data_IF_572367733415
#
_entry.id   IF_572367733415
#
_cell.length_a   1.000
_cell.length_b   1.000
_cell.length_c   1.000
_cell.angle_alpha   90.00
_cell.angle_beta   90.00
_cell.angle_gamma   90.00
#
_symmetry.space_group_name_H-M   'P 1'
#
loop_
_entity.id
_entity.type
_entity.pdbx_description
1 polymer ?
#
# COMPACT_ATOMS: atom_id res chain seq x y z
N UNK A 1 -10.07 -25.94 -26.85
CA UNK A 1 -10.70 -24.73 -27.20
C UNK A 1 -9.49 -23.46 -26.44
N UNK A 2 -9.01 -23.10 -27.04
CA UNK A 2 -7.71 -22.10 -26.90
C UNK A 2 -8.82 -20.89 -25.86
N UNK A 3 -8.13 -20.36 -24.90
CA UNK A 3 -8.95 -19.15 -24.31
C UNK A 3 -7.70 -18.22 -24.46
N UNK A 4 -8.02 -17.54 -25.32
CA UNK A 4 -7.24 -16.05 -24.67
C UNK A 4 -7.82 -15.52 -24.29
N UNK A 5 -7.35 -15.34 -23.30
CA UNK A 5 -7.37 -13.93 -22.15
C UNK A 5 -6.56 -12.83 -22.98
N UNK A 6 -7.38 -12.05 -23.47
CA UNK A 6 -6.74 -10.60 -24.22
C UNK A 6 -6.45 -10.39 -22.20
N UNK A 7 -5.30 -9.96 -22.60
CA UNK A 7 -4.56 -9.21 -20.91
C UNK A 7 -4.23 -7.86 -21.95
N UNK A 8 -5.80 -7.28 -21.43
CA UNK A 8 -5.83 -5.80 -21.56
C UNK A 8 -4.91 -4.80 -20.98
N UNK A 9 -3.92 -5.44 -20.62
CA UNK A 9 -2.88 -4.35 -19.77
C UNK A 9 -2.76 -3.34 -20.35
N UNK A 10 -3.56 -2.21 -20.09
CA UNK A 10 -3.24 -1.24 -21.28
C UNK A 10 -2.25 0.33 -19.86
N UNK A 11 -1.27 0.32 -20.80
CA UNK A 11 -0.05 0.75 -20.87
C UNK A 11 0.24 2.20 -20.57
N UNK A 12 -0.76 2.39 -19.40
CA UNK A 12 -0.36 3.92 -19.08
C UNK A 12 1.10 4.44 -18.94
N UNK A 13 1.21 4.61 -20.37
CA UNK A 13 2.85 5.18 -20.06
C UNK A 13 2.56 6.61 -19.66
N UNK A 14 3.83 7.11 -19.43
CA UNK A 14 3.78 8.86 -18.58
C UNK A 14 3.19 9.86 -19.58
N UNK A 15 3.13 9.49 -20.84
CA UNK A 15 2.93 10.24 -21.73
C UNK A 15 1.14 10.80 -21.80
N UNK A 16 0.64 9.22 -21.51
CA UNK A 16 -0.89 9.95 -21.79
C UNK A 16 -2.25 10.54 -20.39
N UNK A 17 -1.15 10.73 -19.18
CA UNK A 17 -1.77 10.76 -17.74
C UNK A 17 -1.95 12.55 -18.02
N UNK A 18 -2.95 13.05 -17.80
CA UNK A 18 -3.14 14.56 -17.46
C UNK A 18 -2.44 15.10 -16.65
N UNK A 19 -2.19 16.18 -16.59
CA UNK A 19 -0.87 17.05 -15.64
C UNK A 19 -2.38 17.81 -15.12
N UNK A 20 -1.69 18.33 -13.84
CA UNK A 20 -2.58 18.81 -12.09
C UNK A 20 -3.68 19.40 -12.84
N UNK A 21 -3.27 20.55 -13.95
CA UNK A 21 -4.27 21.73 -14.40
C UNK A 21 -5.35 21.07 -15.57
N UNK A 22 -5.10 19.65 -15.94
CA UNK A 22 -5.92 19.12 -16.83
C UNK A 22 -7.00 18.23 -16.02
N UNK A 23 -6.69 17.82 -14.48
CA UNK A 23 -7.79 16.99 -14.25
C UNK A 23 -9.28 18.07 -13.77
N UNK A 24 -10.17 16.68 -13.89
CA UNK A 24 -11.77 17.68 -13.55
C UNK A 24 -11.65 17.95 -11.95
N UNK A 25 -12.47 18.72 -11.83
CA UNK A 25 -13.32 18.91 -10.65
C UNK A 25 -14.08 17.69 -9.82
N UNK A 26 -14.08 17.77 -8.85
CA UNK A 26 -14.97 16.80 -8.34
C UNK A 26 -15.95 17.54 -6.89
N UNK A 27 -17.06 17.98 -7.29
CA UNK A 27 -18.37 17.90 -6.29
C UNK A 27 -17.43 19.77 -6.11
N UNK A 28 -17.15 20.12 -4.85
CA UNK A 28 -16.00 21.22 -4.47
C UNK A 28 -14.86 21.58 -4.38
N UNK A 29 -14.31 20.32 -4.84
CA UNK A 29 -13.14 19.96 -5.13
C UNK A 29 -11.92 20.84 -5.95
N UNK A 30 -11.53 21.07 -6.57
CA UNK A 30 -10.91 22.41 -7.73
C UNK A 30 -10.55 21.19 -9.02
N UNK A 31 -9.82 19.69 -8.29
CA UNK A 31 -9.37 19.22 -9.32
C UNK A 31 -9.13 17.84 -8.46
N UNK A 32 -9.48 16.38 -9.15
CA UNK A 32 -9.64 15.19 -8.61
C UNK A 32 -8.85 13.91 -9.71
N UNK A 33 -8.26 13.50 -8.92
CA UNK A 33 -7.55 12.22 -10.25
C UNK A 33 -8.35 11.16 -10.47
N UNK A 34 -10.16 10.71 -9.81
CA UNK A 34 -10.49 9.94 -9.82
C UNK A 34 -10.81 10.01 -11.05
N UNK A 35 -11.02 8.51 -12.32
CA UNK A 35 -11.00 8.20 -13.41
C UNK A 35 -10.46 8.38 -14.09
N UNK A 36 -8.80 8.56 -13.80
CA UNK A 36 -7.73 9.10 -14.86
C UNK A 36 -7.39 7.47 -15.17
N UNK A 37 -7.39 6.22 -14.12
CA UNK A 37 -7.29 4.89 -14.88
C UNK A 37 -8.62 4.16 -15.40
N UNK A 38 -9.76 4.62 -15.20
CA UNK A 38 -10.62 4.36 -15.20
C UNK A 38 -12.15 3.95 -14.51
N UNK A 39 -13.29 4.09 -14.67
CA UNK A 39 -14.05 3.95 -13.62
C UNK A 39 -14.40 3.56 -12.51
N UNK A 40 -13.48 2.04 -12.44
CA UNK A 40 -13.81 1.23 -11.61
C UNK A 40 -12.56 0.71 -10.79
N UNK A 41 -11.46 1.85 -11.39
CA UNK A 41 -10.22 1.66 -10.95
C UNK A 41 -9.61 1.50 -9.49
N UNK A 42 -9.01 0.99 -8.58
CA UNK A 42 -8.85 1.03 -7.28
C UNK A 42 -7.35 0.77 -6.29
N UNK A 43 -6.74 0.55 -8.17
CA UNK A 43 -5.19 1.01 -7.65
C UNK A 43 -4.42 2.60 -7.64
N UNK A 44 -5.30 3.53 -8.27
CA UNK A 44 -4.22 5.01 -8.16
C UNK A 44 -3.01 4.97 -9.23
N UNK A 45 -2.43 5.88 -8.65
CA UNK A 45 -1.08 5.88 -8.51
C UNK A 45 -0.22 4.75 -8.68
N UNK A 46 -0.52 3.39 -8.14
CA UNK A 46 -0.17 2.22 -8.43
C UNK A 46 0.10 2.03 -10.03
N UNK A 47 -0.76 2.10 -10.85
CA UNK A 47 -0.95 1.66 -11.96
C UNK A 47 0.33 2.30 -12.87
N UNK A 48 1.08 3.13 -12.14
CA UNK A 48 2.25 3.61 -12.87
C UNK A 48 3.34 2.95 -12.71
N UNK A 49 3.29 1.82 -12.06
CA UNK A 49 4.24 0.84 -11.55
C UNK A 49 4.28 -0.54 -12.68
N UNK A 50 4.97 0.15 -13.61
CA UNK A 50 4.54 -1.18 -14.83
C UNK A 50 5.90 -2.02 -14.50
N UNK A 51 5.26 -3.49 -15.14
CA UNK A 51 7.05 -4.42 -15.68
C UNK A 51 7.86 -3.87 -16.25
N UNK A 52 7.78 -2.91 -17.21
CA UNK A 52 9.17 -2.40 -17.78
C UNK A 52 9.79 -1.35 -16.72
N UNK A 53 8.97 -0.49 -16.45
CA UNK A 53 9.70 0.84 -15.24
C UNK A 53 10.19 0.07 -14.36
N UNK A 54 9.81 -1.15 -13.47
CA UNK A 54 10.54 -1.83 -12.43
C UNK A 54 11.46 -2.67 -12.82
N UNK A 55 11.34 -3.40 -13.75
CA UNK A 55 12.79 -3.81 -14.66
C UNK A 55 14.23 -2.83 -15.27
N UNK A 56 13.69 -1.23 -15.62
CA UNK A 56 14.37 -0.46 -15.82
C UNK A 56 15.31 0.17 -15.08
N UNK A 57 14.34 0.45 -13.59
CA UNK A 57 14.84 0.98 -12.40
C UNK A 57 15.52 -0.05 -11.76
N UNK A 58 15.65 -1.43 -11.78
CA UNK A 58 16.22 -2.30 -11.29
C UNK A 58 17.68 -2.43 -11.88
N UNK A 59 17.79 -1.91 -13.34
CA UNK A 59 18.93 -2.37 -13.81
C UNK A 59 19.81 -0.83 -13.97
N UNK A 60 18.78 0.08 -13.79
CA UNK A 60 19.37 1.33 -13.43
C UNK A 60 20.14 1.97 -12.41
N UNK A 61 19.23 1.60 -10.95
CA UNK A 61 19.92 1.76 -9.67
C UNK A 61 20.61 0.88 -9.39
N UNK A 62 20.44 -0.29 -8.95
CA UNK A 62 20.77 -1.38 -8.41
C UNK A 62 22.42 -1.55 -8.52
N UNK A 63 23.24 -0.69 -8.24
CA UNK A 63 24.92 -0.66 -8.65
C UNK A 63 26.06 -1.65 -8.05
N UNK A 64 25.69 -1.50 -6.34
CA UNK A 64 26.77 -1.42 -5.31
C UNK A 64 25.90 -2.97 -4.51
N UNK A 65 25.03 -3.20 -4.61
CA UNK A 65 24.40 -4.69 -3.78
C UNK A 65 24.09 -3.59 -2.25
N UNK A 66 24.68 -2.76 -1.60
CA UNK A 66 24.28 -2.55 -0.72
C UNK A 66 22.83 -2.24 -0.54
N UNK A 67 22.10 -2.39 0.55
CA UNK A 67 20.89 -2.13 1.22
C UNK A 67 20.74 -1.53 2.80
N UNK A 68 19.37 -0.93 3.07
CA UNK A 68 19.17 -0.23 3.84
C UNK A 68 17.69 -0.39 4.43
N UNK A 69 17.53 -0.71 5.69
CA UNK A 69 16.21 -1.11 6.51
C UNK A 69 15.41 0.25 6.31
N UNK A 70 14.42 0.74 6.10
CA UNK A 70 13.56 1.57 6.08
C UNK A 70 12.44 1.62 7.29
N UNK A 71 12.20 0.09 7.82
CA UNK A 71 11.44 -0.15 8.82
C UNK A 71 11.93 0.01 9.82
N UNK A 72 11.25 1.10 10.62
CA UNK A 72 10.99 1.03 12.28
C UNK A 72 10.89 -0.17 13.42
N UNK A 73 11.94 -0.25 14.04
CA UNK A 73 11.25 -1.60 15.17
C UNK A 73 10.23 -1.37 15.17
N UNK A 74 9.86 -2.65 15.53
CA UNK A 74 8.46 -2.64 15.88
C UNK A 74 7.76 -2.54 17.05
N UNK A 75 8.92 -2.14 18.25
CA UNK A 75 8.60 -2.18 19.41
C UNK A 75 8.95 -0.44 19.58
N UNK A 76 8.90 0.30 18.48
CA UNK A 76 9.60 1.93 18.54
C UNK A 76 8.12 2.47 19.28
N UNK A 77 7.03 2.42 19.14
CA UNK A 77 5.88 2.91 19.71
C UNK A 77 5.54 1.86 20.60
N UNK A 78 6.03 2.06 21.58
CA UNK A 78 5.45 1.01 22.96
C UNK A 78 3.97 1.77 23.21
N UNK A 79 3.59 0.84 24.79
CA UNK A 79 2.84 1.64 25.42
C UNK A 79 2.71 3.06 26.25
N UNK A 80 3.82 3.24 26.35
CA UNK A 80 4.21 4.40 26.66
C UNK A 80 4.18 5.81 26.21
N UNK A 81 4.61 5.02 24.93
CA UNK A 81 4.31 6.24 23.37
C UNK A 81 3.25 5.82 22.59
N UNK A 82 1.87 5.86 22.71
CA UNK A 82 0.72 5.45 21.38
C UNK A 82 0.82 6.24 20.67
N UNK A 83 1.00 5.90 19.49
CA UNK A 83 0.68 7.49 18.23
C UNK A 83 -0.71 7.48 18.11
N UNK A 84 -1.09 8.78 17.81
CA UNK A 84 -2.38 8.88 17.30
C UNK A 84 -4.06 7.77 18.21
N UNK A 85 -3.55 7.54 19.29
CA UNK A 85 -4.85 6.59 20.29
C UNK A 85 -4.21 5.12 19.82
N UNK A 86 -4.28 4.84 18.97
CA UNK A 86 -3.85 3.41 18.19
C UNK A 86 -2.84 2.53 19.81
N UNK A 87 -3.41 0.76 19.38
CA UNK A 87 -3.65 0.12 20.08
C UNK A 87 -1.76 -0.29 20.02
N UNK A 88 -1.09 -0.36 21.07
CA UNK A 88 0.47 -0.42 21.10
C UNK A 88 0.61 -1.71 20.28
N UNK A 89 1.46 -2.23 19.83
CA UNK A 89 2.25 -3.21 19.11
C UNK A 89 2.60 -4.40 20.55
N UNK A 90 1.48 -5.90 20.16
CA UNK A 90 2.06 -6.98 21.16
C UNK A 90 2.84 -7.92 20.09
N UNK A 91 3.71 -8.56 20.86
CA UNK A 91 4.25 -9.86 20.73
C UNK A 91 4.33 -10.72 21.95
N UNK A 92 4.24 -11.57 21.44
CA UNK A 92 3.50 -13.09 22.41
C UNK A 92 3.94 -13.97 22.18
N UNK A 93 5.21 -14.35 22.98
CA UNK A 93 5.66 -15.96 22.54
C UNK A 93 5.26 -16.97 23.10
N UNK A 94 5.38 -17.75 22.33
CA UNK A 94 5.07 -19.39 22.52
C UNK A 94 5.89 -20.23 22.64
N UNK A 95 5.95 -21.36 23.74
CA UNK A 95 7.25 -22.12 24.11
C UNK A 95 6.39 -23.59 23.32
N UNK A 96 6.43 -24.43 22.54
CA UNK A 96 5.43 -25.27 22.09
C UNK A 96 6.19 -26.69 22.97
N UNK A 97 5.34 -27.44 23.50
CA UNK A 97 6.42 -28.54 24.23
C UNK A 97 5.37 -29.79 23.49
N UNK A 98 6.64 -30.69 23.43
CA UNK A 98 5.86 -32.52 22.78
C UNK A 98 7.20 -33.50 23.67
N UNK A 99 6.28 -34.58 24.49
CA UNK A 99 6.99 -35.35 24.94
C UNK A 99 7.95 -34.83 25.95
N UNK A 100 7.38 -34.12 27.08
CA UNK A 100 8.69 -33.09 27.73
C UNK A 100 9.69 -31.88 27.18
N UNK A 101 9.79 -32.06 25.72
CA UNK A 101 10.86 -31.31 25.08
C UNK A 101 9.80 -30.29 24.54
N UNK A 102 10.55 -29.12 24.47
CA UNK A 102 10.84 -27.62 23.86
C UNK A 102 11.11 -28.17 22.43
N UNK A 103 10.56 -28.03 21.58
CA UNK A 103 10.20 -28.10 19.92
C UNK A 103 9.89 -27.33 19.18
N UNK A 104 9.15 -26.49 19.19
CA UNK A 104 9.08 -24.83 19.10
C UNK A 104 8.65 -23.38 19.49
N UNK A 105 9.13 -22.12 18.89
CA UNK A 105 8.87 -21.37 19.38
C UNK A 105 7.82 -20.33 18.57
N UNK A 106 6.98 -20.61 18.91
CA UNK A 106 6.26 -19.55 18.33
C UNK A 106 5.94 -18.23 18.65
N UNK A 107 5.59 -17.01 17.67
CA UNK A 107 5.24 -15.68 18.08
C UNK A 107 4.12 -15.13 17.31
N UNK A 108 3.52 -14.70 17.81
CA UNK A 108 2.33 -13.93 17.74
C UNK A 108 2.36 -12.22 17.51
N UNK A 109 2.20 -11.28 16.26
CA UNK A 109 2.56 -10.01 16.88
C UNK A 109 1.60 -9.22 16.51
N UNK A 110 0.67 -8.68 17.09
CA UNK A 110 -0.47 -8.23 16.85
C UNK A 110 0.13 -6.20 16.74
N UNK A 111 0.10 -6.01 15.54
CA UNK A 111 0.47 -4.79 15.26
C UNK A 111 -0.23 -3.37 15.11
N UNK A 112 -0.01 -2.03 15.24
CA UNK A 112 -1.14 -0.98 14.65
C UNK A 112 -0.39 -0.24 14.28
N UNK A 113 1.26 0.26 14.34
CA UNK A 113 1.56 1.08 14.08
C UNK A 113 3.10 1.16 13.53
N UNK A 114 3.86 1.70 13.08
CA UNK A 114 5.08 1.91 12.39
C UNK A 114 5.56 2.43 11.00
N UNK A 115 6.36 1.45 10.58
CA UNK A 115 6.50 1.51 8.87
C UNK A 115 5.41 1.17 8.46
N UNK A 116 4.48 1.58 7.60
CA UNK A 116 3.04 1.43 7.22
C UNK A 116 2.74 2.13 5.88
N UNK A 117 2.05 1.77 4.91
CA UNK A 117 1.45 1.97 3.48
C UNK A 117 -0.15 2.39 4.09
N UNK A 118 -0.08 3.57 4.06
CA UNK A 118 -2.15 4.12 3.67
C UNK A 118 -2.08 3.51 2.77
N UNK A 119 -3.48 2.79 2.64
CA UNK A 119 -4.09 2.31 1.29
C UNK A 119 -4.88 3.80 1.09
N UNK A 120 -5.72 3.74 0.09
CA UNK A 120 -6.56 4.76 -0.73
C UNK A 120 -7.90 4.87 0.20
N UNK A 121 -8.43 3.79 1.21
CA UNK A 121 -9.06 3.33 1.86
C UNK A 121 -9.09 4.02 3.37
N UNK A 122 -7.65 4.63 3.89
CA UNK A 122 -7.23 5.00 5.16
C UNK A 122 -8.20 6.40 5.33
N UNK A 123 -7.94 6.99 4.41
CA UNK A 123 -9.51 8.49 4.67
C UNK A 123 -10.19 8.79 3.63
N UNK A 124 -11.54 8.32 4.05
CA UNK A 124 -12.72 9.37 2.74
C UNK A 124 -12.20 10.47 2.83
N UNK A 125 -13.37 11.10 1.77
CA UNK A 125 -13.40 12.89 1.62
C UNK A 125 -14.49 12.40 2.31
N UNK A 126 -14.51 12.87 3.92
CA UNK A 126 -15.49 12.60 5.05
C UNK A 126 -16.42 13.76 4.99
N UNK A 127 -16.68 14.78 4.20
CA UNK A 127 -18.13 15.08 3.35
C UNK A 127 -18.64 14.91 2.69
N UNK A 128 -18.11 13.90 1.79
CA UNK A 128 -19.18 12.90 0.64
C UNK A 128 -19.30 11.76 1.28
N UNK A 129 -18.83 11.38 2.11
CA UNK A 129 -18.54 9.77 2.53
C UNK A 129 -18.01 8.87 1.82
N UNK A 130 -16.87 9.09 0.80
CA UNK A 130 -16.56 8.80 -0.58
C UNK A 130 -14.70 8.40 -0.49
N UNK A 131 -14.12 7.11 -0.50
CA UNK A 131 -12.81 6.88 -0.72
C UNK A 131 -12.52 6.84 -2.28
N UNK A 132 -11.31 6.82 -2.67
CA UNK A 132 -10.77 6.69 -4.17
C UNK A 132 -12.16 6.24 -4.97
N UNK A 133 -12.09 7.01 -6.03
CA UNK A 133 -12.97 6.75 -7.27
C UNK A 133 -14.59 6.38 -7.23
N UNK A 134 -14.70 7.06 -5.87
CA UNK A 134 -16.06 7.14 -5.53
C UNK A 134 -16.81 6.07 -4.98
N UNK A 135 -15.98 5.23 -4.21
CA UNK A 135 -16.24 3.93 -3.14
C UNK A 135 -16.91 4.37 -2.13
N UNK A 136 -18.34 4.09 -1.69
CA UNK A 136 -18.72 4.43 -0.86
C UNK A 136 -17.92 3.93 0.96
N UNK A 137 -18.00 4.87 1.83
CA UNK A 137 -17.78 4.38 3.30
C UNK A 137 -18.60 2.98 3.74
#
# INVERSE_FOLDING_TARGET
MSTTTSDNSIDWTTDDIPTYDELPPFKNFPVCAWGVWGAYDQLGTMNLLTDALVKKSALEEIRTGKTVSLNWPLNFFSSEQPMFGRIPPEIKMFQKMKDGHKYSRDDEIHNSSGTEWDGLRHFPIIEHEMFYNKLCV
#
